data_IF_167055751076
#
_entry.id   IF_167055751076
#
_cell.length_a   1.000
_cell.length_b   1.000
_cell.length_c   1.000
_cell.angle_alpha   90.00
_cell.angle_beta   90.00
_cell.angle_gamma   90.00
#
_symmetry.space_group_name_H-M   'P 1'
#
loop_
_entity.id
_entity.type
_entity.pdbx_description
1 polymer ?
#
# COMPACT_ATOMS: atom_id res chain seq x y z
N UNK A 1 -12.22 -15.36 27.77
CA UNK A 1 -12.99 -14.38 26.31
C UNK A 1 -12.28 -14.27 24.89
N UNK A 2 -13.24 -15.25 23.86
CA UNK A 2 -12.02 -14.51 23.10
C UNK A 2 -12.52 -13.59 21.80
N UNK A 3 -11.94 -13.11 21.58
CA UNK A 3 -12.05 -11.42 20.75
C UNK A 3 -11.54 -11.86 19.58
N UNK A 4 -11.76 -10.99 18.53
CA UNK A 4 -10.86 -10.53 17.36
C UNK A 4 -10.02 -10.25 17.25
N UNK A 5 -9.04 -10.51 16.94
CA UNK A 5 -7.19 -10.20 16.64
C UNK A 5 -6.94 -8.68 16.16
N UNK A 6 -7.89 -7.93 15.72
CA UNK A 6 -7.84 -6.87 15.38
C UNK A 6 -8.18 -6.16 16.08
N UNK A 7 -9.21 -5.96 17.27
CA UNK A 7 -9.52 -5.30 18.59
C UNK A 7 -8.56 -5.81 19.54
N UNK A 8 -8.07 -7.08 19.79
CA UNK A 8 -6.96 -7.24 20.53
C UNK A 8 -5.80 -6.41 20.50
N UNK A 9 -5.05 -6.11 19.21
CA UNK A 9 -4.13 -6.20 19.18
C UNK A 9 -4.51 -4.10 19.53
N UNK A 10 -5.51 -3.46 19.54
CA UNK A 10 -5.70 -2.38 19.84
C UNK A 10 -5.99 -2.35 21.55
N UNK A 11 -6.73 -3.17 22.12
CA UNK A 11 -6.55 -3.38 23.37
C UNK A 11 -5.19 -3.76 24.01
N UNK A 12 -4.43 -4.23 23.68
CA UNK A 12 -3.19 -4.72 23.78
C UNK A 12 -2.02 -3.79 24.06
N UNK A 13 -2.64 -2.46 23.52
CA UNK A 13 -1.70 -1.39 23.09
C UNK A 13 -0.42 -2.10 22.38
N UNK A 14 -0.82 -2.36 21.19
CA UNK A 14 0.45 -3.20 20.63
C UNK A 14 0.25 -2.77 19.35
N UNK A 15 -0.58 -1.66 19.02
CA UNK A 15 -1.07 -0.87 17.91
C UNK A 15 -1.86 0.15 18.36
N UNK A 16 -1.65 1.59 17.72
CA UNK A 16 -2.35 2.40 17.92
C UNK A 16 -4.02 2.83 17.51
N UNK A 17 -4.38 1.90 16.21
CA UNK A 17 -5.70 1.84 15.77
C UNK A 17 -6.34 0.46 15.17
N UNK A 18 -7.42 0.61 15.24
CA UNK A 18 -7.75 -0.67 14.58
C UNK A 18 -7.85 -0.77 12.74
N UNK A 19 -7.49 0.09 12.34
CA UNK A 19 -7.56 0.29 10.68
C UNK A 19 -6.00 -0.10 10.80
N UNK A 20 -4.92 0.64 11.13
CA UNK A 20 -3.74 0.31 11.16
C UNK A 20 -3.32 -1.93 11.53
N UNK A 21 -4.31 -2.02 12.74
CA UNK A 21 -4.28 -3.85 12.76
C UNK A 21 -5.10 -4.17 11.82
N UNK A 22 -5.74 -3.96 10.99
CA UNK A 22 -6.28 -4.61 9.83
C UNK A 22 -5.22 -5.04 8.58
N UNK A 23 -4.58 -3.91 8.72
CA UNK A 23 -3.64 -3.28 7.31
C UNK A 23 -2.28 -4.91 7.80
N UNK A 24 -1.88 -4.42 8.81
CA UNK A 24 -0.62 -5.18 8.88
C UNK A 24 -1.35 -6.75 9.15
N UNK A 25 -2.25 -7.32 9.73
CA UNK A 25 -3.17 -8.92 9.90
C UNK A 25 -2.94 -9.24 8.20
N UNK A 26 -3.78 -8.15 7.52
CA UNK A 26 -3.65 -8.80 6.03
C UNK A 26 -2.66 -8.76 5.10
N UNK A 27 -1.42 -8.01 5.92
CA UNK A 27 -0.03 -8.03 4.98
C UNK A 27 0.65 -9.00 5.39
N UNK A 28 0.23 -9.73 6.98
CA UNK A 28 0.91 -11.32 7.33
C UNK A 28 1.64 -10.74 8.53
N UNK A 29 2.01 -9.42 8.79
CA UNK A 29 2.63 -9.01 10.00
C UNK A 29 2.20 -9.60 11.28
N UNK A 30 1.44 -10.45 11.45
CA UNK A 30 0.61 -10.47 12.55
C UNK A 30 1.07 -11.91 12.75
N UNK A 31 1.54 -12.52 14.19
CA UNK A 31 1.47 -13.80 14.66
C UNK A 31 0.85 -13.96 15.80
N UNK A 32 0.06 -15.00 15.86
CA UNK A 32 -0.68 -15.48 17.11
C UNK A 32 -0.25 -16.94 17.23
N UNK A 33 0.76 -17.04 18.40
CA UNK A 33 1.29 -18.55 19.27
C UNK A 33 2.14 -19.34 17.87
N UNK A 34 2.89 -18.10 16.80
CA UNK A 34 4.44 -18.22 16.00
C UNK A 34 3.36 -18.56 14.79
N UNK A 35 1.94 -18.58 14.76
CA UNK A 35 1.48 -18.61 13.47
C UNK A 35 1.30 -17.15 12.72
N UNK A 36 1.23 -16.99 11.71
CA UNK A 36 1.00 -15.62 11.00
C UNK A 36 -0.21 -16.03 10.41
N UNK A 37 -1.30 -14.67 11.07
CA UNK A 37 -2.78 -14.48 10.63
C UNK A 37 -2.55 -13.61 9.67
N UNK A 38 -3.98 -13.62 8.84
CA UNK A 38 -4.24 -12.80 7.70
C UNK A 38 -5.56 -12.56 8.00
N UNK A 39 -6.25 -13.24 8.45
CA UNK A 39 -8.27 -12.73 8.31
C UNK A 39 -8.17 -11.82 9.90
N UNK A 40 -8.68 -10.56 9.82
CA UNK A 40 -8.89 -9.83 10.83
C UNK A 40 -9.64 -10.44 11.71
N UNK A 41 -11.01 -11.10 11.41
CA UNK A 41 -11.41 -11.54 12.27
C UNK A 41 -11.12 -13.06 13.14
N UNK A 42 -10.21 -13.16 13.27
CA UNK A 42 -9.37 -14.09 13.80
C UNK A 42 -9.72 -14.39 15.44
N UNK A 43 -10.25 -15.51 15.91
CA UNK A 43 -10.53 -15.48 17.60
C UNK A 43 -9.38 -15.48 18.12
N UNK A 44 -8.98 -14.65 19.22
CA UNK A 44 -8.46 -14.65 20.14
C UNK A 44 -8.36 -14.97 21.79
N UNK A 45 -7.66 -15.57 21.99
CA UNK A 45 -7.99 -15.44 23.48
C UNK A 45 -6.96 -14.55 24.64
N UNK A 46 -6.83 -14.12 25.83
CA UNK A 46 -6.27 -13.62 26.86
C UNK A 46 -4.52 -14.81 26.75
N UNK A 47 -4.90 -15.61 26.91
CA UNK A 47 -3.83 -16.44 27.06
C UNK A 47 -2.64 -16.90 25.49
N UNK A 48 -3.48 -16.26 24.44
CA UNK A 48 -2.66 -15.95 23.02
C UNK A 48 -1.65 -14.92 22.97
N UNK A 49 -0.57 -15.58 22.49
CA UNK A 49 0.82 -14.76 22.71
C UNK A 49 0.79 -14.04 20.79
N UNK A 50 0.55 -12.75 20.95
CA UNK A 50 -0.03 -11.60 20.03
C UNK A 50 1.61 -11.09 19.93
N UNK A 51 2.01 -11.10 18.84
CA UNK A 51 2.92 -10.56 17.56
C UNK A 51 3.10 -9.57 16.88
N UNK A 52 3.79 -8.52 16.58
CA UNK A 52 3.66 -7.85 15.43
C UNK A 52 5.14 -8.37 15.12
N UNK A 53 4.89 -8.86 14.07
CA UNK A 53 6.46 -9.03 12.97
C UNK A 53 7.15 -7.43 12.97
N UNK A 54 8.07 -6.93 13.89
CA UNK A 54 9.01 -5.97 13.79
C UNK A 54 9.88 -6.40 12.80
N UNK A 55 9.24 -5.70 11.35
CA UNK A 55 10.23 -5.87 10.20
C UNK A 55 10.68 -4.71 10.06
N UNK A 56 12.37 -4.58 9.83
CA UNK A 56 13.16 -3.49 9.52
C UNK A 56 13.10 -4.04 7.95
N UNK A 57 12.15 -5.53 7.47
CA UNK A 57 12.17 -5.82 6.27
C UNK A 57 10.39 -5.52 5.53
N UNK A 58 9.67 -4.76 5.74
CA UNK A 58 8.87 -3.82 5.61
C UNK A 58 9.47 -2.82 4.34
N UNK A 59 9.94 -3.78 2.81
CA UNK A 59 10.56 -2.97 2.14
C UNK A 59 10.03 -2.00 1.32
N UNK A 60 8.56 -2.09 1.68
CA UNK A 60 7.55 -1.03 0.86
C UNK A 60 6.48 -0.49 2.40
N UNK A 61 5.52 0.39 2.08
CA UNK A 61 4.55 0.63 3.07
C UNK A 61 3.19 -0.11 2.42
N UNK A 62 3.22 -0.85 1.86
CA UNK A 62 2.16 -2.11 1.38
C UNK A 62 2.84 -2.96 0.73
N UNK A 63 2.31 -4.52 0.49
CA UNK A 63 2.33 -5.46 -0.20
C UNK A 63 2.08 -5.34 -1.55
N UNK A 64 1.64 -4.57 -2.30
CA UNK A 64 1.42 -3.67 -3.20
C UNK A 64 2.94 -3.65 -4.21
N UNK A 65 3.75 -3.06 -3.53
CA UNK A 65 5.15 -2.78 -3.11
C UNK A 65 6.18 -3.93 -3.59
N UNK A 66 5.87 -5.47 -3.34
CA UNK A 66 6.40 -6.05 -4.10
C UNK A 66 5.40 -6.52 -5.18
N UNK A 67 4.58 -6.40 -5.73
CA UNK A 67 3.84 -6.49 -7.01
C UNK A 67 4.61 -6.29 -7.57
N UNK A 68 4.48 -4.64 -8.09
CA UNK A 68 5.62 -4.03 -8.57
C UNK A 68 7.07 -4.48 -8.81
N UNK A 69 7.46 -4.98 -7.78
CA UNK A 69 8.71 -5.53 -7.53
C UNK A 69 9.01 -6.78 -8.33
N UNK A 70 8.03 -7.73 -8.34
CA UNK A 70 8.27 -8.37 -9.05
C UNK A 70 8.39 -8.64 -10.98
N UNK A 71 7.11 -7.59 -11.00
CA UNK A 71 6.79 -7.13 -12.51
C UNK A 71 8.49 -6.42 -13.11
N UNK A 72 9.02 -5.49 -12.16
CA UNK A 72 10.19 -4.87 -12.76
C UNK A 72 11.14 -5.72 -12.70
N UNK A 73 11.33 -7.01 -11.94
CA UNK A 73 12.58 -8.00 -11.86
C UNK A 73 12.10 -9.02 -13.28
N UNK A 74 10.55 -9.27 -13.48
CA UNK A 74 10.39 -10.50 -14.17
C UNK A 74 10.38 -10.01 -16.13
N UNK A 75 10.05 -8.57 -15.88
CA UNK A 75 10.00 -7.71 -17.50
C UNK A 75 10.97 -6.99 -17.61
N UNK A 76 12.10 -6.84 -16.41
CA UNK A 76 13.10 -5.97 -16.31
C UNK A 76 12.91 -4.45 -16.88
N UNK A 77 12.35 -4.05 -16.22
CA UNK A 77 11.53 -2.51 -16.14
C UNK A 77 12.57 -1.96 -15.06
N UNK A 78 13.17 -0.29 -16.31
CA UNK A 78 13.85 0.36 -15.45
C UNK A 78 13.21 1.41 -15.49
N UNK A 79 13.26 1.76 -14.27
CA UNK A 79 12.10 2.90 -13.47
C UNK A 79 13.37 4.18 -13.28
N UNK A 80 14.35 4.57 -13.10
CA UNK A 80 15.16 5.10 -12.71
C UNK A 80 14.97 6.56 -13.78
N UNK A 81 15.25 7.59 -13.01
CA UNK A 81 14.83 8.50 -13.83
C UNK A 81 13.35 8.99 -14.48
N UNK A 82 12.64 8.12 -14.21
CA UNK A 82 10.95 8.07 -15.03
C UNK A 82 10.27 8.79 -14.00
N UNK A 83 9.22 9.37 -14.99
CA UNK A 83 7.77 9.97 -14.42
C UNK A 83 6.94 9.04 -14.12
N UNK A 84 6.33 8.70 -13.39
CA UNK A 84 5.20 7.52 -13.50
C UNK A 84 3.57 8.09 -13.16
N UNK A 85 3.01 7.56 -13.36
CA UNK A 85 1.65 7.44 -12.98
C UNK A 85 0.55 6.51 -12.55
N UNK A 86 1.25 6.43 -10.69
CA UNK A 86 -0.11 5.32 -10.13
C UNK A 86 -1.14 5.68 -10.20
N UNK A 87 -2.01 4.88 -10.86
CA UNK A 87 -3.54 4.75 -10.79
C UNK A 87 -3.75 4.03 -9.78
N UNK A 88 -4.76 4.80 -8.47
CA UNK A 88 -4.87 3.81 -7.96
C UNK A 88 -4.25 3.31 -6.94
N UNK A 89 -3.57 4.52 -6.70
CA UNK A 89 -2.51 4.45 -5.68
C UNK A 89 -2.39 3.99 -4.36
N UNK A 90 -3.63 3.97 -3.66
CA UNK A 90 -4.12 3.53 -2.54
C UNK A 90 -3.41 4.15 -1.07
N UNK A 91 -2.73 2.79 -0.26
CA UNK A 91 -1.65 2.96 0.59
C UNK A 91 -0.02 3.36 0.07
N UNK A 92 0.31 3.82 -1.32
CA UNK A 92 1.41 3.82 -2.26
C UNK A 92 2.07 2.57 -1.83
N UNK A 93 1.88 1.42 -2.05
CA UNK A 93 2.97 0.63 -1.86
C UNK A 93 3.60 0.52 -3.36
N UNK A 94 2.79 0.87 -4.46
CA UNK A 94 3.82 1.08 -6.14
C UNK A 94 4.21 2.20 -5.80
N UNK A 95 3.97 3.37 -5.41
CA UNK A 95 4.55 4.31 -5.21
C UNK A 95 5.86 4.10 -4.51
N UNK A 96 5.86 4.08 -3.32
CA UNK A 96 7.08 3.34 -2.68
C UNK A 96 8.28 2.80 -3.15
N UNK A 97 7.49 1.57 -4.28
CA UNK A 97 8.58 0.69 -4.88
C UNK A 97 9.41 1.57 -5.71
N UNK A 98 8.34 2.31 -6.49
CA UNK A 98 8.97 3.27 -7.58
C UNK A 98 10.10 3.72 -7.17
N UNK A 99 9.70 4.58 -6.19
CA UNK A 99 10.65 5.51 -5.32
C UNK A 99 12.10 4.93 -5.75
N UNK A 100 11.83 3.58 -4.69
CA UNK A 100 13.17 2.35 -3.73
C UNK A 100 13.76 2.38 -5.40
N UNK A 101 13.07 1.94 -6.71
CA UNK A 101 13.98 2.13 -7.63
C UNK A 101 14.18 3.58 -8.35
N UNK A 102 14.16 4.46 -8.00
CA UNK A 102 14.99 5.26 -8.42
C UNK A 102 13.92 6.16 -9.49
N UNK A 103 12.40 6.71 -9.11
CA UNK A 103 11.55 7.12 -10.13
C UNK A 103 12.01 8.48 -9.99
N UNK A 104 11.89 9.88 -11.20
CA UNK A 104 12.31 10.93 -10.89
C UNK A 104 11.03 11.56 -10.35
N UNK A 105 9.67 11.24 -10.61
CA UNK A 105 8.35 12.14 -10.14
C UNK A 105 7.29 10.74 -10.51
N UNK A 106 6.70 10.62 -9.09
CA UNK A 106 4.97 10.45 -9.39
C UNK A 106 3.95 10.93 -8.91
N UNK A 107 2.82 10.79 -10.24
CA UNK A 107 1.82 11.01 -10.12
C UNK A 107 0.95 9.99 -9.87
N UNK A 108 0.39 10.29 -8.12
CA UNK A 108 -0.39 9.01 -7.37
C UNK A 108 -1.87 9.85 -7.34
N UNK A 109 -2.63 8.58 -7.96
CA UNK A 109 -4.04 9.16 -8.09
C UNK A 109 -4.95 7.95 -7.58
N UNK A 110 -5.74 8.32 -6.71
CA UNK A 110 -6.69 7.76 -6.39
C UNK A 110 -8.48 8.56 -6.26
N UNK A 111 -9.09 7.36 -6.00
CA UNK A 111 -10.99 8.28 -6.03
C UNK A 111 -11.11 8.28 -4.61
N UNK A 112 -10.05 7.19 -3.62
CA UNK A 112 -10.34 7.27 -2.37
C UNK A 112 -9.51 8.74 -1.44
N UNK A 113 -9.71 8.74 -0.32
CA UNK A 113 -9.26 9.23 0.54
C UNK A 113 -8.64 9.52 1.88
N UNK A 114 -7.14 10.10 2.32
CA UNK A 114 -6.34 9.37 3.12
C UNK A 114 -5.98 8.31 3.16
N UNK A 115 -5.75 7.27 2.16
CA UNK A 115 -5.21 5.91 2.07
C UNK A 115 -3.91 6.39 1.87
N UNK A 116 -3.04 7.26 1.70
CA UNK A 116 -1.74 7.13 1.33
C UNK A 116 -1.29 7.23 2.27
N UNK A 117 0.20 6.54 2.89
CA UNK A 117 0.94 5.91 3.86
C UNK A 117 1.50 7.54 3.94
N UNK A 118 1.51 8.09 5.50
CA UNK A 118 1.80 8.99 5.85
C UNK A 118 3.66 9.77 5.75
N UNK A 119 4.27 8.60 5.70
CA UNK A 119 5.91 8.77 4.82
C UNK A 119 5.90 9.09 3.48
N UNK A 120 4.55 8.95 2.49
CA UNK A 120 4.82 8.95 1.38
C UNK A 120 4.22 9.96 0.36
N UNK A 121 2.98 10.55 1.93
CA UNK A 121 2.03 11.65 1.47
C UNK A 121 2.92 13.22 1.63
N UNK A 122 3.87 13.31 2.45
CA UNK A 122 4.95 14.49 2.28
C UNK A 122 5.78 14.10 1.14
N UNK A 123 6.33 13.38 0.66
CA UNK A 123 7.46 13.07 -0.37
C UNK A 123 7.14 13.83 -1.30
N UNK A 124 8.04 15.08 -1.64
CA UNK A 124 8.36 15.71 -2.37
C UNK A 124 8.48 15.52 -4.00
N UNK A 125 8.47 14.24 -4.35
CA UNK A 125 8.67 13.48 -5.61
C UNK A 125 7.16 13.21 -5.87
N UNK A 126 6.07 12.76 -4.94
CA UNK A 126 4.73 12.40 -5.12
C UNK A 126 4.33 13.85 -5.34
N UNK A 127 3.08 13.67 -6.37
CA UNK A 127 1.72 15.13 -6.49
C UNK A 127 0.64 13.51 -6.34
N UNK A 128 0.11 14.05 -5.24
CA UNK A 128 -0.89 13.33 -4.84
C UNK A 128 -2.59 13.90 -5.24
N UNK A 129 -3.20 13.16 -5.63
CA UNK A 129 -4.42 13.61 -6.20
C UNK A 129 -5.65 12.46 -5.87
N UNK A 130 -5.92 12.61 -4.60
CA UNK A 130 -7.10 12.52 -3.45
C UNK A 130 -8.51 12.62 -4.17
N UNK A 131 -9.37 11.57 -3.89
CA UNK A 131 -10.65 11.69 -4.58
C UNK A 131 -11.09 12.33 -6.06
N UNK A 132 -9.93 11.75 -6.86
CA UNK A 132 -9.79 11.83 -7.96
C UNK A 132 -9.66 10.93 -9.31
N UNK A 133 -10.92 10.87 -10.16
CA UNK A 133 -10.97 9.80 -11.17
C UNK A 133 -9.77 10.19 -12.21
N UNK A 134 -8.84 9.60 -12.43
CA UNK A 134 -7.79 9.69 -13.31
C UNK A 134 -8.52 10.24 -14.63
N UNK A 135 -9.97 9.15 -15.00
CA UNK A 135 -10.46 10.26 -16.61
C UNK A 135 -10.61 11.30 -16.76
N UNK A 136 -10.77 12.05 -15.12
CA UNK A 136 -11.10 13.53 -15.01
C UNK A 136 -9.68 14.59 -15.04
N UNK A 137 -8.70 13.87 -15.15
CA UNK A 137 -7.33 14.38 -14.94
C UNK A 137 -6.95 15.59 -16.22
N UNK A 138 -6.83 16.84 -16.43
CA UNK A 138 -6.04 17.24 -17.55
C UNK A 138 -5.29 17.01 -18.67
N UNK A 139 -5.38 17.25 -19.46
CA UNK A 139 -4.35 16.24 -20.77
C UNK A 139 -3.09 16.29 -20.72
N UNK A 140 -2.88 17.62 -19.96
CA UNK A 140 -1.20 17.67 -19.92
C UNK A 140 -0.61 16.59 -18.76
N UNK A 141 -1.13 16.02 -18.14
CA UNK A 141 -0.99 15.36 -16.94
C UNK A 141 -0.20 13.91 -17.47
N UNK A 142 -0.61 13.94 -19.21
CA UNK A 142 -0.27 12.59 -20.05
C UNK A 142 0.92 12.45 -20.77
N UNK A 143 1.70 13.94 -20.46
CA UNK A 143 2.46 14.15 -21.88
C UNK A 143 3.54 13.81 -21.50
N UNK A 144 4.26 13.97 -20.06
CA UNK A 144 5.42 13.25 -19.99
C UNK A 144 5.51 12.10 -19.27
N UNK A 145 4.83 11.43 -19.06
CA UNK A 145 4.10 10.13 -18.36
C UNK A 145 5.40 9.02 -19.33
N UNK A 146 6.28 8.64 -18.59
CA UNK A 146 6.88 7.20 -19.21
C UNK A 146 6.43 6.27 -19.04
N UNK A 147 6.13 5.95 -17.41
CA UNK A 147 5.01 4.62 -16.68
C UNK A 147 4.03 4.93 -16.41
N UNK A 148 2.87 4.02 -16.97
CA UNK A 148 1.44 3.63 -15.98
C UNK A 148 1.83 3.01 -15.17
N UNK A 149 1.33 2.94 -13.92
CA UNK A 149 0.83 1.50 -13.36
C UNK A 149 -0.50 1.95 -12.86
N UNK A 150 -0.81 0.07 -12.28
CA UNK A 150 -2.47 0.34 -12.32
C UNK A 150 -2.74 -0.38 -11.56
N UNK A 151 -3.35 -0.78 -10.47
CA UNK A 151 -3.81 -1.88 -9.67
C UNK A 151 -5.24 -1.45 -9.00
N UNK A 152 -5.86 -1.63 -9.61
CA UNK A 152 -7.74 -1.24 -9.21
C UNK A 152 -8.56 -2.37 -9.20
N UNK A 153 -9.39 -2.06 -8.47
CA UNK A 153 -10.76 -2.97 -8.17
C UNK A 153 -12.11 -2.03 -8.55
N UNK A 154 -12.64 -2.94 -9.12
CA UNK A 154 -14.09 -2.57 -9.58
C UNK A 154 -14.08 -1.26 -10.92
N UNK A 155 -12.65 -1.01 -11.43
CA UNK A 155 -12.66 -0.12 -13.06
C UNK A 155 -12.62 -1.10 -13.89
N UNK A 156 -13.70 -0.68 -14.91
CA UNK A 156 -14.15 -1.40 -16.12
C UNK A 156 -12.60 -0.71 -16.87
N UNK A 157 -11.66 -1.43 -17.04
CA UNK A 157 -10.53 -0.91 -18.58
C UNK A 157 -10.68 -0.83 -19.53
N UNK A 158 -11.66 -1.36 -19.38
CA UNK A 158 -12.28 -1.50 -21.30
C UNK A 158 -12.62 0.19 -21.64
N UNK A 159 -12.89 1.33 -20.92
CA UNK A 159 -13.55 2.32 -21.48
C UNK A 159 -12.69 3.23 -21.36
N UNK A 160 -11.18 3.35 -21.58
CA UNK A 160 -10.15 3.83 -20.96
C UNK A 160 -9.96 4.23 -22.20
#
# INVERSE_FOLDING_TARGET
>A
MKNRIDKELVERQLITSRTRAQELIESGYVKCNDKIIYKCNYLVSESDKLEIIKNDKLKYVSRGGLKLEKAINEFDINLKNKIIMDIGSSTGGFCDCALQNGAKKIIAVDVGTNLMHEMLRNNPKIELHEKTNFKNLPHNYFVDIDVITCDVSFLSLIHI
#
